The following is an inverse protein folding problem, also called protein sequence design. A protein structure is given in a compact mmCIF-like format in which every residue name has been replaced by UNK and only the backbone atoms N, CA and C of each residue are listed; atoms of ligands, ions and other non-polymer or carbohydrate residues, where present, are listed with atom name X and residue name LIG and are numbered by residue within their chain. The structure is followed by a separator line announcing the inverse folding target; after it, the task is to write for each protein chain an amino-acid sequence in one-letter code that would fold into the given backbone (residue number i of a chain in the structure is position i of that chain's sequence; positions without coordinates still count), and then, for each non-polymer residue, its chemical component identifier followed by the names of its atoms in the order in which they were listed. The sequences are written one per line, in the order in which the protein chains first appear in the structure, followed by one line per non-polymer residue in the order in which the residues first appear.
data_IF_948516950030
#
_entry.id   IF_948516950030
#
_cell.length_a   1.000
_cell.length_b   1.000
_cell.length_c   1.000
_cell.angle_alpha   90.00
_cell.angle_beta   90.00
_cell.angle_gamma   90.00
#
_symmetry.space_group_name_H-M   'P 1'
#
loop_
_entity.id
_entity.type
_entity.pdbx_description
1 polymer ?
#
# COMPACT_ATOMS: atom_id res chain seq x y z
N UNK A 1 -30.24 5.07 -28.34
CA UNK A 1 -29.66 5.32 -27.37
C UNK A 1 -28.27 4.20 -27.01
N UNK A 2 -27.08 5.19 -27.17
CA UNK A 2 -26.09 4.37 -27.16
C UNK A 2 -25.61 3.78 -25.82
N UNK A 3 -25.67 2.20 -25.79
CA UNK A 3 -24.42 1.59 -24.42
C UNK A 3 -23.31 1.77 -24.53
N UNK A 4 -22.76 3.15 -23.40
CA UNK A 4 -21.75 2.98 -23.06
C UNK A 4 -21.34 2.00 -22.42
N UNK A 5 -20.34 1.27 -22.96
CA UNK A 5 -19.21 0.45 -22.81
C UNK A 5 -18.67 0.55 -21.35
N UNK A 6 -18.80 0.02 -20.03
CA UNK A 6 -18.09 -0.21 -19.15
C UNK A 6 -16.24 -0.77 -19.79
N UNK A 7 -15.63 -0.04 -19.93
CA UNK A 7 -14.53 -0.51 -19.94
C UNK A 7 -14.07 -0.41 -18.49
N UNK A 8 -13.92 -2.08 -18.75
CA UNK A 8 -12.82 -2.47 -17.39
C UNK A 8 -11.63 -2.26 -16.94
N UNK A 9 -11.16 -0.98 -16.20
CA UNK A 9 -9.88 -0.59 -15.86
C UNK A 9 -9.67 -1.20 -15.33
N UNK A 10 -8.48 -2.46 -15.73
CA UNK A 10 -7.79 -3.35 -15.11
C UNK A 10 -6.77 -3.29 -13.92
N UNK A 11 -6.62 -1.99 -14.01
CA UNK A 11 -5.60 -0.93 -12.69
C UNK A 11 -6.05 -1.06 -11.42
N UNK A 12 -7.80 -1.01 -11.40
CA UNK A 12 -8.14 -1.07 -9.89
C UNK A 12 -8.66 -2.16 -9.28
N UNK A 13 -8.38 -3.25 -9.51
CA UNK A 13 -8.46 -4.58 -8.25
C UNK A 13 -8.63 -3.93 -7.25
N UNK A 14 -9.47 -4.12 -6.38
CA UNK A 14 -9.66 -4.29 -5.18
C UNK A 14 -9.02 -5.48 -4.51
N UNK A 15 -8.07 -5.20 -4.04
CA UNK A 15 -7.41 -6.63 -3.03
C UNK A 15 -7.50 -6.84 -1.91
N UNK A 16 -8.21 -5.93 -1.22
CA UNK A 16 -9.22 -6.12 0.27
C UNK A 16 -9.42 -4.53 0.38
N UNK A 17 -11.29 -5.21 1.36
CA UNK A 17 -12.29 -4.08 1.18
C UNK A 17 -12.38 -4.25 2.60
N UNK A 18 -12.69 -2.79 3.83
CA UNK A 18 -13.44 -2.41 4.73
C UNK A 18 -14.29 -1.86 4.57
N UNK A 19 -14.66 -1.82 5.71
CA UNK A 19 -15.29 -0.52 5.98
C UNK A 19 -15.31 0.89 6.47
N UNK A 20 -13.39 1.14 6.17
CA UNK A 20 -13.09 2.46 6.47
C UNK A 20 -12.32 2.73 4.52
N UNK A 21 -11.89 1.64 3.98
CA UNK A 21 -11.16 1.71 3.02
C UNK A 21 -11.54 0.79 2.31
N UNK A 22 -10.58 0.81 0.61
CA UNK A 22 -10.61 -0.11 -0.38
C UNK A 22 -9.15 0.09 -0.69
N UNK A 23 -7.86 -1.14 -0.50
CA UNK A 23 -6.65 -1.64 -1.12
C UNK A 23 -6.59 -2.17 -1.76
N UNK A 24 -5.90 -1.24 -3.32
CA UNK A 24 -5.43 -1.47 -4.70
C UNK A 24 -4.16 -2.43 -4.85
N UNK A 25 -3.42 -1.92 -4.17
CA UNK A 25 -1.83 -2.49 -3.99
C UNK A 25 -1.55 -2.39 -2.53
N UNK A 26 -0.40 -3.84 -2.41
CA UNK A 26 0.30 -3.42 -1.60
C UNK A 26 1.32 -4.32 -1.34
N UNK A 27 2.38 -4.39 -0.81
CA UNK A 27 3.79 -5.16 -0.69
C UNK A 27 3.85 -5.33 0.87
N UNK A 28 4.46 -6.36 1.05
CA UNK A 28 5.19 -6.56 2.34
C UNK A 28 6.42 -7.20 2.74
N UNK A 29 7.00 -6.77 3.68
CA UNK A 29 8.57 -7.38 3.96
C UNK A 29 8.09 -8.10 5.73
N UNK A 30 8.61 -9.42 5.49
CA UNK A 30 8.23 -10.43 6.55
C UNK A 30 9.45 -10.20 8.10
N UNK A 31 8.96 -10.25 9.45
CA UNK A 31 9.44 -9.80 10.32
C UNK A 31 9.28 -10.77 11.14
N UNK A 32 10.09 -12.03 12.04
CA UNK A 32 9.10 -12.83 12.71
C UNK A 32 7.84 -13.01 12.13
N UNK A 33 6.88 -12.98 13.05
CA UNK A 33 5.52 -12.85 12.95
C UNK A 33 4.77 -11.65 12.41
N UNK A 34 5.39 -11.02 11.98
CA UNK A 34 4.91 -9.61 11.69
C UNK A 34 5.21 -9.26 9.99
N UNK A 35 3.77 -8.51 9.60
CA UNK A 35 4.04 -8.22 7.78
C UNK A 35 3.61 -6.75 8.47
N UNK A 36 5.10 -6.36 7.76
CA UNK A 36 5.49 -4.70 7.48
C UNK A 36 4.91 -4.55 6.15
N UNK A 37 3.81 -3.61 6.33
CA UNK A 37 3.23 -3.20 4.60
C UNK A 37 3.08 -2.16 4.10
N UNK A 38 3.21 -1.75 2.89
CA UNK A 38 3.03 -0.50 2.33
C UNK A 38 1.97 -0.14 1.26
N UNK A 39 0.88 0.03 1.51
CA UNK A 39 -0.64 0.24 0.84
C UNK A 39 -0.74 1.24 0.20
N UNK A 40 -1.65 0.88 -1.02
CA UNK A 40 -2.64 2.07 -1.35
C UNK A 40 -3.87 1.90 -1.36
N UNK A 41 -4.31 3.11 -1.00
CA UNK A 41 -5.15 2.96 -0.54
C UNK A 41 -6.74 4.07 -0.95
N UNK A 42 -7.93 3.90 -1.16
CA UNK A 42 -9.06 4.82 -1.04
C UNK A 42 -9.63 4.94 0.10
N UNK A 43 -9.66 6.05 1.03
CA UNK A 43 -10.56 6.60 2.25
C UNK A 43 -11.93 6.72 1.49
N UNK A 44 -12.46 5.95 2.10
CA UNK A 44 -14.34 6.03 1.61
C UNK A 44 -14.65 7.35 1.83
N UNK A 45 -14.30 7.75 3.54
CA UNK A 45 -15.50 8.67 3.89
C UNK A 45 -14.68 10.24 3.19
N UNK A 46 -13.05 9.99 2.87
CA UNK A 46 -12.72 11.07 2.05
C UNK A 46 -12.62 11.38 0.64
N UNK A 47 -13.11 10.15 -0.22
CA UNK A 47 -12.73 9.93 -1.39
C UNK A 47 -11.82 10.32 -2.17
N UNK A 48 -10.53 10.31 -1.89
CA UNK A 48 -9.13 10.12 -2.08
C UNK A 48 -8.12 8.95 -1.78
N UNK A 49 -7.31 8.57 -2.63
CA UNK A 49 -6.14 8.07 -1.97
C UNK A 49 -5.60 8.37 -1.21
N UNK A 50 -4.56 7.70 -0.72
CA UNK A 50 -3.53 7.74 0.32
C UNK A 50 -2.36 6.50 0.48
N UNK A 51 -1.28 6.22 0.73
CA UNK A 51 -0.21 5.68 1.03
C UNK A 51 -0.49 5.51 2.64
N UNK A 52 -0.86 4.05 2.96
CA UNK A 52 -0.70 3.79 4.44
C UNK A 52 0.49 2.77 4.57
N UNK A 53 0.89 2.92 5.83
CA UNK A 53 1.66 1.62 6.54
C UNK A 53 1.10 1.13 7.07
N UNK A 54 1.52 -0.36 7.33
CA UNK A 54 0.43 -0.70 8.51
C UNK A 54 1.12 -2.00 8.34
N UNK A 55 0.65 -2.55 9.79
CA UNK A 55 0.92 -3.86 10.40
C UNK A 55 0.09 -5.24 10.50
N UNK A 56 0.59 -6.11 10.10
CA UNK A 56 -0.42 -7.33 9.84
C UNK A 56 0.33 -8.38 10.86
N UNK A 57 -0.22 -9.68 11.58
CA UNK A 57 0.21 -10.46 12.53
C UNK A 57 -0.78 -11.45 12.07
N UNK A 58 -0.29 -12.73 11.82
CA UNK A 58 -1.07 -13.77 11.98
C UNK A 58 -1.78 -14.14 13.25
N UNK A 59 -2.78 -14.65 13.31
CA UNK A 59 -3.58 -14.92 14.51
C UNK A 59 -4.41 -16.55 14.10
N UNK A 60 -4.48 -17.17 15.01
CA UNK A 60 -4.95 -18.48 15.60
C UNK A 60 -6.33 -18.56 15.01
N UNK A 61 -6.93 -17.32 14.91
CA UNK A 61 -8.34 -17.34 13.96
C UNK A 61 -8.27 -16.54 12.32
N UNK A 62 -7.31 -16.16 11.91
CA UNK A 62 -7.22 -15.51 10.95
C UNK A 62 -5.48 -14.81 10.64
N UNK A 63 -5.31 -15.09 9.70
CA UNK A 63 -4.17 -14.58 8.08
C UNK A 63 -4.18 -13.43 8.12
N UNK A 64 -2.91 -12.63 8.22
CA UNK A 64 -2.77 -11.04 8.51
C UNK A 64 -4.23 -10.12 8.60
N UNK A 65 -4.37 -10.46 10.60
CA UNK A 65 -4.90 -9.59 11.16
C UNK A 65 -4.11 -8.29 11.32
N UNK A 66 -4.31 -6.99 10.92
CA UNK A 66 -4.63 -5.58 10.81
C UNK A 66 -4.12 -5.35 12.65
N UNK A 67 -3.04 -4.93 13.04
CA UNK A 67 -2.85 -4.65 14.50
C UNK A 67 -2.52 -3.18 14.15
N UNK A 68 -3.18 -2.10 14.96
CA UNK A 68 -3.64 -0.58 15.21
C UNK A 68 -2.17 -0.35 16.18
N UNK A 69 -1.48 -0.32 15.26
CA UNK A 69 -0.06 0.25 16.17
C UNK A 69 0.92 1.07 15.32
N UNK A 70 1.77 1.79 15.74
CA UNK A 70 2.88 2.72 14.72
C UNK A 70 3.70 1.54 14.20
N UNK A 71 4.02 1.88 13.04
CA UNK A 71 5.27 0.99 12.27
C UNK A 71 6.71 1.25 12.50
N UNK A 72 7.63 0.76 13.11
CA UNK A 72 8.72 0.59 13.75
C UNK A 72 9.59 0.07 12.70
N UNK A 73 10.59 0.26 12.01
CA UNK A 73 11.75 -0.03 11.28
C UNK A 73 13.17 0.28 11.31
N UNK A 74 13.96 -0.93 11.32
CA UNK A 74 15.22 0.08 11.07
C UNK A 74 15.19 0.43 9.87
N UNK A 75 16.28 1.02 9.25
CA UNK A 75 16.60 1.89 8.38
C UNK A 75 16.87 1.01 6.89
N UNK A 76 17.08 0.01 7.41
CA UNK A 76 17.51 -1.39 6.39
C UNK A 76 16.07 -1.95 6.08
N UNK A 77 15.45 -2.29 7.12
CA UNK A 77 14.01 -2.62 6.34
C UNK A 77 13.28 -1.80 5.90
N UNK A 78 13.32 -0.56 6.13
CA UNK A 78 12.22 0.42 5.21
C UNK A 78 12.66 1.05 4.26
N UNK A 79 14.30 1.07 4.12
CA UNK A 79 14.85 0.72 2.57
C UNK A 79 14.39 -0.21 1.82
N UNK A 80 14.21 -1.32 2.49
CA UNK A 80 13.88 -2.78 1.92
C UNK A 80 12.51 -2.48 1.59
N UNK A 81 11.83 -1.92 1.84
CA UNK A 81 10.44 -1.96 2.01
C UNK A 81 9.85 -1.11 1.05
N UNK A 82 10.40 -0.14 1.29
CA UNK A 82 10.18 1.67 0.05
C UNK A 82 10.59 0.69 -1.25
N UNK A 83 11.64 -0.19 -1.14
CA UNK A 83 12.21 -0.53 -2.27
C UNK A 83 11.12 -1.86 -3.64
N UNK A 84 10.58 -2.44 -2.57
CA UNK A 84 9.37 -3.15 -2.68
C UNK A 84 8.57 -2.52 -3.31
N UNK A 85 8.11 -1.31 -2.52
CA UNK A 85 6.67 -0.72 -2.86
C UNK A 85 7.09 0.07 -4.27
N UNK A 86 8.52 0.78 -4.51
CA UNK A 86 8.68 1.10 -6.18
C UNK A 86 7.78 0.15 -7.00
N UNK A 87 8.88 -1.17 -6.66
CA UNK A 87 8.66 -2.08 -7.68
C UNK A 87 7.52 -2.56 -8.29
N UNK A 88 6.48 -2.82 -6.97
CA UNK A 88 4.88 -2.93 -6.56
C UNK A 88 4.03 -1.96 -7.26
N UNK A 89 4.69 -1.13 -7.61
CA UNK A 89 4.03 0.08 -8.01
C UNK A 89 2.56 0.56 -7.21
N UNK A 90 3.39 0.43 -5.75
CA UNK A 90 2.45 0.98 -5.02
C UNK A 90 2.33 2.90 -4.93
N UNK A 91 3.00 3.40 -5.24
CA UNK A 91 3.81 4.91 -5.88
C UNK A 91 2.97 4.83 -6.63
N UNK A 92 3.41 6.33 -7.20
CA UNK A 92 2.65 6.87 -8.52
C UNK A 92 4.55 6.84 -8.92
N UNK A 93 4.51 6.80 -10.62
CA UNK A 93 6.02 7.19 -10.89
C UNK A 93 6.35 8.19 -10.85
N UNK A 94 5.52 9.56 -10.80
CA UNK A 94 5.76 11.09 -10.48
C UNK A 94 6.03 11.45 -8.90
N UNK A 95 5.78 10.19 -8.15
CA UNK A 95 5.95 10.16 -6.92
C UNK A 95 7.73 10.12 -6.69
N UNK A 96 8.04 8.87 -7.32
CA UNK A 96 9.26 8.18 -7.64
C UNK A 96 10.18 8.83 -7.96
N UNK A 97 10.05 9.97 -9.03
CA UNK A 97 10.26 10.90 -9.47
C UNK A 97 10.84 12.10 -8.90
N UNK A 98 9.97 12.85 -8.10
CA UNK A 98 10.26 13.70 -7.43
C UNK A 98 11.05 13.29 -6.12
N UNK A 99 11.03 12.11 -5.52
CA UNK A 99 11.74 11.71 -4.35
C UNK A 99 13.20 11.49 -4.72
N UNK A 100 13.57 10.82 -5.97
CA UNK A 100 14.90 10.60 -7.15
C UNK A 100 15.28 12.28 -7.23
N UNK A 101 14.83 13.21 -7.49
CA UNK A 101 15.34 14.49 -7.50
C UNK A 101 16.14 15.04 -5.83
N UNK A 102 14.84 14.83 -5.26
CA UNK A 102 14.76 15.51 -3.89
C UNK A 102 16.08 14.46 -3.05
N UNK A 103 16.40 13.63 -3.51
CA UNK A 103 17.40 12.86 -3.28
C UNK A 103 18.89 13.15 -3.22
N UNK A 104 18.78 13.56 -5.10
CA UNK A 104 20.06 14.03 -5.98
C UNK A 104 20.43 15.33 -5.49
N UNK A 105 19.62 16.24 -4.84
CA UNK A 105 19.70 17.63 -4.14
C UNK A 105 20.36 17.77 -2.84
N UNK A 106 20.74 16.89 -2.34
CA UNK A 106 21.73 16.66 -1.06
C UNK A 106 23.07 16.71 -1.20
#
# INVERSE_FOLDING_TARGET
MAKQSKEINEERKIVKETKYCEVFKAVSIIDDDYYSSIEKIKVKSKNREEVRFALYKDTFKMERQFIPRSLDLTEKQLLELIGKAIEGKVFSEEFVNLLREKLNKI
#
